data_IF_878241735425
#
_entry.id   IF_878241735425
#
_cell.length_a   1.000
_cell.length_b   1.000
_cell.length_c   1.000
_cell.angle_alpha   90.00
_cell.angle_beta   90.00
_cell.angle_gamma   90.00
#
_symmetry.space_group_name_H-M   'P 1'
#
loop_
_entity.id
_entity.type
_entity.pdbx_description
1 polymer ?
#
# COMPACT_ATOMS: atom_id res chain seq x y z
N UNK A 1 19.76 10.06 5.99
CA UNK A 1 19.86 9.27 5.58
C UNK A 1 19.18 9.86 4.31
N UNK A 2 19.97 9.32 3.13
CA UNK A 2 19.22 10.36 2.02
C UNK A 2 18.07 9.34 1.27
N UNK A 3 17.11 9.77 0.44
CA UNK A 3 15.97 8.72 -0.54
C UNK A 3 17.29 8.00 -1.16
N UNK A 4 18.67 8.44 -1.90
CA UNK A 4 19.56 7.82 -2.59
C UNK A 4 19.86 6.65 -1.53
N UNK A 5 20.16 6.81 -0.70
CA UNK A 5 20.96 5.52 0.40
C UNK A 5 19.83 4.73 0.88
N UNK A 6 19.01 4.84 1.21
CA UNK A 6 18.18 4.58 1.21
C UNK A 6 17.52 2.85 0.47
N UNK A 7 17.00 3.46 -0.92
CA UNK A 7 16.69 2.54 -2.08
C UNK A 7 18.01 1.79 -2.64
N UNK A 8 19.41 2.27 -2.15
CA UNK A 8 20.43 1.57 -2.35
C UNK A 8 20.24 0.36 -1.45
N UNK A 9 19.90 0.85 -0.57
CA UNK A 9 20.08 -0.49 0.69
C UNK A 9 19.11 -1.48 0.61
N UNK A 10 18.27 -1.17 0.52
CA UNK A 10 16.65 -2.31 -0.12
C UNK A 10 17.10 -2.96 -1.76
N UNK A 11 17.77 -2.00 -2.62
CA UNK A 11 17.75 -2.80 -3.52
C UNK A 11 19.08 -3.48 -3.74
N UNK A 12 19.93 -3.35 -2.64
CA UNK A 12 20.88 -4.45 -2.18
C UNK A 12 20.63 -5.47 -1.47
N UNK A 13 19.88 -5.46 -0.84
CA UNK A 13 18.53 -6.51 0.26
C UNK A 13 18.04 -7.51 -0.82
N UNK A 14 17.26 -6.82 -1.89
CA UNK A 14 15.99 -7.61 -2.38
C UNK A 14 17.33 -8.13 -3.93
N UNK A 15 18.16 -8.11 -3.74
CA UNK A 15 19.54 -8.71 -4.88
C UNK A 15 20.86 -9.73 -3.96
N UNK A 16 20.10 -10.14 -3.17
CA UNK A 16 21.63 -10.58 -2.19
C UNK A 16 22.53 -10.30 -1.97
N UNK A 17 22.98 -8.48 -1.71
CA UNK A 17 23.91 -8.06 -0.77
C UNK A 17 25.18 -7.42 -1.78
N UNK A 18 25.01 -7.80 -3.20
CA UNK A 18 26.08 -7.17 -4.05
C UNK A 18 26.42 -5.97 -3.49
N UNK A 19 27.70 -5.24 -4.37
CA UNK A 19 28.18 -4.21 -3.41
C UNK A 19 27.37 -2.68 -4.05
N UNK A 20 27.50 -1.85 -2.95
CA UNK A 20 26.70 -0.91 -3.26
C UNK A 20 27.38 0.23 -4.41
N UNK A 21 28.65 0.21 -4.43
CA UNK A 21 29.86 0.95 -5.36
C UNK A 21 30.85 0.37 -6.69
N UNK A 22 29.87 -1.08 -7.24
CA UNK A 22 29.67 -1.19 -8.19
C UNK A 22 28.85 -0.32 -8.78
N UNK A 23 29.09 0.81 -10.49
CA UNK A 23 28.46 1.47 -11.21
C UNK A 23 27.36 1.21 -10.62
N UNK A 24 26.43 2.18 -10.02
CA UNK A 24 24.64 2.27 -9.88
C UNK A 24 23.86 2.50 -11.05
N UNK A 25 24.77 2.55 -12.14
CA UNK A 25 24.16 2.52 -13.88
C UNK A 25 23.98 1.25 -14.76
N UNK A 26 22.99 1.50 -15.16
CA UNK A 26 22.60 0.89 -16.21
C UNK A 26 21.66 -0.66 -16.21
N UNK A 27 22.18 -1.29 -15.05
CA UNK A 27 20.72 -2.82 -14.41
C UNK A 27 19.52 -2.05 -14.28
N UNK A 28 18.95 -1.85 -14.99
CA UNK A 28 17.11 -1.67 -14.60
C UNK A 28 16.37 -0.95 -13.48
N UNK A 29 17.17 0.44 -12.89
CA UNK A 29 16.12 1.08 -12.11
C UNK A 29 14.81 1.21 -13.00
N UNK A 30 14.11 1.56 -12.44
CA UNK A 30 12.59 1.85 -12.70
C UNK A 30 13.08 3.57 -13.33
N UNK A 31 12.34 4.04 -14.78
CA UNK A 31 12.90 5.54 -14.44
C UNK A 31 12.05 6.41 -13.39
N UNK A 32 11.03 5.88 -12.95
CA UNK A 32 10.36 6.40 -11.76
C UNK A 32 11.22 7.23 -10.62
N UNK A 33 11.89 6.01 -10.14
CA UNK A 33 12.90 5.81 -8.92
C UNK A 33 13.93 6.99 -9.11
N UNK A 34 14.57 7.02 -10.32
CA UNK A 34 15.38 8.34 -10.72
C UNK A 34 15.10 9.51 -10.85
N UNK A 35 13.66 9.60 -11.63
CA UNK A 35 12.93 11.06 -11.12
C UNK A 35 12.98 11.30 -10.14
N UNK A 36 12.38 10.61 -8.53
CA UNK A 36 11.89 11.09 -7.22
C UNK A 36 13.19 11.43 -6.86
N UNK A 37 14.59 10.43 -6.94
CA UNK A 37 16.47 11.22 -6.70
C UNK A 37 16.07 11.92 -6.77
N UNK A 38 15.93 12.34 -7.96
CA UNK A 38 16.61 13.78 -8.29
C UNK A 38 15.43 15.08 -7.97
N UNK A 39 14.71 14.88 -7.29
CA UNK A 39 13.24 15.75 -7.22
C UNK A 39 14.03 16.67 -5.60
N UNK A 40 13.86 18.32 -6.12
CA UNK A 40 14.24 18.52 -4.86
C UNK A 40 12.91 18.68 -3.34
N UNK A 41 13.26 18.61 -2.30
CA UNK A 41 12.38 18.51 -1.05
C UNK A 41 11.26 19.43 -1.43
N UNK A 42 11.74 20.26 -1.90
CA UNK A 42 10.25 21.78 -1.78
C UNK A 42 9.39 21.50 -2.81
N UNK A 43 9.35 20.34 -3.63
CA UNK A 43 8.15 20.61 -4.78
C UNK A 43 8.09 18.84 -4.61
N UNK A 44 7.20 18.17 -3.95
CA UNK A 44 7.14 16.92 -3.50
C UNK A 44 5.65 16.05 -3.94
N UNK A 45 4.95 16.91 -5.34
CA UNK A 45 4.09 16.96 -5.75
C UNK A 45 3.97 15.48 -6.34
N UNK A 46 2.96 15.08 -7.15
CA UNK A 46 3.31 13.90 -8.26
C UNK A 46 1.92 14.11 -9.23
N UNK A 47 2.43 14.16 -10.55
CA UNK A 47 1.38 13.44 -11.40
C UNK A 47 0.41 12.57 -11.74
N UNK A 48 -0.52 11.83 -12.25
CA UNK A 48 -1.25 10.99 -12.17
C UNK A 48 0.11 9.66 -13.26
N UNK A 49 0.55 10.57 -14.20
CA UNK A 49 1.30 8.98 -14.77
C UNK A 49 2.73 9.26 -13.90
N UNK A 50 3.11 9.59 -12.89
CA UNK A 50 4.19 9.09 -11.67
C UNK A 50 3.47 8.23 -10.90
N UNK A 51 2.34 8.53 -10.22
CA UNK A 51 1.82 7.46 -9.24
C UNK A 51 1.45 6.34 -10.15
N UNK A 52 0.84 6.40 -11.00
CA UNK A 52 0.79 5.40 -12.09
C UNK A 52 2.79 4.19 -12.20
N UNK A 53 3.17 5.00 -12.61
CA UNK A 53 4.67 4.89 -12.45
C UNK A 53 4.84 3.62 -11.32
N UNK A 54 4.97 4.23 -10.17
CA UNK A 54 4.82 4.09 -8.70
C UNK A 54 4.42 2.78 -8.58
N UNK A 55 2.90 3.45 -9.01
CA UNK A 55 1.91 1.90 -8.55
C UNK A 55 2.66 0.28 -8.85
N UNK A 56 3.00 1.06 -10.40
CA UNK A 56 3.49 -0.51 -11.03
C UNK A 56 4.44 -0.94 -10.87
N UNK A 57 5.41 -0.42 -9.49
CA UNK A 57 6.10 -1.19 -8.73
C UNK A 57 5.62 -2.47 -7.76
N UNK A 58 4.72 -2.05 -7.25
CA UNK A 58 3.88 -2.70 -5.94
C UNK A 58 3.51 -3.82 -6.38
N UNK A 59 4.27 -4.86 -5.43
CA UNK A 59 3.33 -6.44 -6.27
C UNK A 59 2.07 -6.50 -5.50
N UNK A 60 1.29 -7.43 -6.52
CA UNK A 60 -0.31 -7.57 -6.85
C UNK A 60 -1.12 -6.22 -7.02
N UNK A 61 -0.67 -5.09 -7.77
CA UNK A 61 -1.32 -4.22 -8.12
C UNK A 61 -1.36 -4.27 -9.62
N UNK A 62 -2.70 -3.20 -9.95
CA UNK A 62 -3.08 -3.42 -11.36
C UNK A 62 -3.36 -1.70 -11.88
N UNK A 63 -2.24 -0.47 -11.58
CA UNK A 63 -2.39 1.03 -11.90
C UNK A 63 -2.70 0.53 -13.38
N UNK A 64 -3.53 1.87 -13.96
CA UNK A 64 -2.99 2.17 -15.19
C UNK A 64 -4.05 3.47 -14.97
N UNK A 65 -3.29 4.17 -16.17
CA UNK A 65 -4.06 5.51 -16.35
C UNK A 65 -5.04 6.19 -16.21
N UNK A 66 -6.16 5.47 -17.01
CA UNK A 66 -7.17 5.79 -17.34
C UNK A 66 -8.15 4.98 -15.76
N UNK A 67 -7.88 4.23 -15.40
CA UNK A 67 -8.33 4.13 -14.09
C UNK A 67 -7.94 5.15 -12.89
N UNK A 68 -7.08 5.55 -12.27
CA UNK A 68 -6.98 6.56 -12.24
C UNK A 68 -7.41 7.73 -11.87
N UNK A 69 -7.33 8.10 -13.51
CA UNK A 69 -8.42 9.16 -13.76
C UNK A 69 -9.65 9.47 -13.87
N UNK A 70 -10.41 7.97 -13.43
CA UNK A 70 -11.69 7.83 -13.04
C UNK A 70 -11.95 8.04 -11.60
N UNK A 71 -10.88 7.22 -11.41
CA UNK A 71 -11.22 7.80 -9.55
C UNK A 71 -11.26 9.31 -9.37
N UNK A 72 -10.16 9.56 -9.74
CA UNK A 72 -9.83 11.42 -9.05
C UNK A 72 -11.09 11.88 -9.93
N UNK A 73 -11.74 11.37 -11.07
CA UNK A 73 -12.93 12.50 -12.06
C UNK A 73 -14.23 12.47 -11.14
N UNK A 74 -14.25 10.49 -11.05
CA UNK A 74 -15.91 10.31 -10.13
C UNK A 74 -15.90 9.67 -8.76
N UNK A 75 -15.21 8.59 -8.75
CA UNK A 75 -15.43 7.43 -8.03
C UNK A 75 -15.25 7.55 -6.77
N UNK A 76 -14.09 8.75 -6.71
CA UNK A 76 -13.77 9.17 -5.08
C UNK A 76 -13.03 10.48 -4.86
N UNK A 77 -14.13 11.68 -6.30
CA UNK A 77 -13.52 12.82 -6.25
C UNK A 77 -13.84 13.43 -5.15
N UNK A 78 -14.50 13.42 -4.28
CA UNK A 78 -15.30 14.08 -2.54
C UNK A 78 -13.72 13.69 -1.92
N UNK A 79 -12.77 13.14 -1.72
CA UNK A 79 -11.73 12.92 -0.90
C UNK A 79 -10.38 13.19 -2.25
N UNK A 80 -10.58 14.03 -2.77
CA UNK A 80 -9.24 14.04 -3.39
C UNK A 80 -9.23 15.72 -4.16
N UNK A 81 -8.44 16.04 -3.21
CA UNK A 81 -8.11 18.13 -3.93
C UNK A 81 -7.96 18.24 -5.32
N UNK A 82 -8.22 18.98 -6.25
CA UNK A 82 -7.77 19.06 -7.39
C UNK A 82 -6.75 19.25 -7.90
N UNK A 83 -5.82 19.09 -7.85
CA UNK A 83 -4.04 19.61 -8.04
C UNK A 83 -4.19 20.89 -8.49
N UNK A 84 -4.00 21.79 -7.34
CA UNK A 84 -3.46 23.49 -7.57
C UNK A 84 -2.08 23.99 -8.42
N UNK A 85 -1.16 23.24 -8.06
CA UNK A 85 0.25 23.40 -8.82
C UNK A 85 0.44 22.14 -9.78
N UNK A 86 0.43 22.74 -11.01
CA UNK A 86 1.04 22.14 -12.17
C UNK A 86 0.32 20.75 -12.33
N UNK A 87 -0.71 20.26 -12.00
CA UNK A 87 -1.61 19.53 -12.16
C UNK A 87 -0.65 17.99 -11.21
N UNK A 88 -0.28 18.22 -10.57
CA UNK A 88 0.50 17.29 -8.91
C UNK A 88 -0.52 17.06 -7.90
N UNK A 89 -0.73 16.60 -7.68
CA UNK A 89 -1.59 15.37 -6.45
C UNK A 89 -0.77 15.47 -5.03
N UNK A 90 -0.69 15.86 -3.92
CA UNK A 90 0.34 15.31 -2.67
C UNK A 90 0.71 14.33 -2.69
N UNK A 91 1.68 13.85 -1.45
CA UNK A 91 2.09 12.55 -1.44
C UNK A 91 0.55 11.71 -0.35
N UNK A 92 0.03 12.71 0.40
CA UNK A 92 -1.26 12.22 1.01
C UNK A 92 -2.01 11.34 0.07
N UNK A 93 -2.85 12.22 -1.05
CA UNK A 93 -3.84 11.98 -1.96
C UNK A 93 -2.77 10.89 -3.07
N UNK A 94 -1.49 10.59 -3.27
CA UNK A 94 -1.08 9.20 -3.57
C UNK A 94 -0.94 8.28 -3.34
N UNK A 95 -0.97 8.31 -1.32
CA UNK A 95 -1.28 7.43 -0.46
C UNK A 95 -2.64 6.62 -0.34
N UNK A 96 -3.28 7.92 -0.24
CA UNK A 96 -5.28 7.43 -0.65
C UNK A 96 -5.16 7.13 -2.03
N UNK A 97 -4.87 7.19 -3.30
CA UNK A 97 -5.31 6.25 -4.60
C UNK A 97 -4.39 5.03 -4.45
N UNK A 98 -3.22 4.55 -3.43
CA UNK A 98 -2.49 3.48 -3.63
C UNK A 98 -3.67 2.73 -2.49
N UNK A 99 -4.17 3.38 -1.59
CA UNK A 99 -5.18 2.36 -0.44
C UNK A 99 -6.53 2.09 -1.27
N UNK A 100 -6.92 2.90 -2.30
CA UNK A 100 -7.38 2.70 -3.12
C UNK A 100 -7.58 1.31 -4.26
N UNK A 101 -6.24 1.37 -4.87
CA UNK A 101 -5.94 0.34 -5.76
C UNK A 101 -5.91 -1.21 -4.34
N UNK A 102 -5.07 -0.97 -3.23
CA UNK A 102 -5.63 -2.31 -2.16
C UNK A 102 -7.03 -2.50 -1.84
N UNK A 103 -7.99 -2.10 -1.52
CA UNK A 103 -9.31 -1.85 -0.91
C UNK A 103 -10.50 -2.47 -2.65
N UNK A 104 -9.91 -2.26 -3.25
CA UNK A 104 -10.95 -2.30 -4.26
C UNK A 104 -10.86 -3.90 -4.28
N UNK A 105 -10.17 -4.54 -4.43
CA UNK A 105 -9.99 -6.03 -4.52
C UNK A 105 -11.14 -6.78 -3.46
N UNK A 106 -11.69 -6.33 -2.30
CA UNK A 106 -12.88 -6.77 -1.15
C UNK A 106 -13.38 -6.07 -1.09
N UNK A 107 -13.11 -4.47 -1.60
CA UNK A 107 -14.81 -3.82 -1.26
C UNK A 107 -14.90 -3.15 -2.95
N UNK A 108 -16.18 -2.81 -2.83
CA UNK A 108 -17.22 -1.75 -3.84
C UNK A 108 -16.92 0.08 -3.58
N UNK A 109 -16.78 0.46 -4.47
CA UNK A 109 -16.53 1.95 -4.17
C UNK A 109 -17.40 2.74 -3.19
N UNK A 110 -18.88 2.81 -3.45
CA UNK A 110 -19.54 3.21 -2.16
C UNK A 110 -19.26 2.94 -0.81
N UNK A 111 -18.66 1.71 -0.44
CA UNK A 111 -17.93 1.64 0.71
C UNK A 111 -16.91 1.86 1.17
N UNK A 112 -15.68 1.98 -0.06
CA UNK A 112 -14.37 2.72 -0.20
C UNK A 112 -14.68 3.92 -0.15
N UNK A 113 -15.72 4.52 -0.58
CA UNK A 113 -15.83 6.10 -0.17
C UNK A 113 -16.11 6.64 0.98
N UNK A 114 -17.04 5.44 1.74
CA UNK A 114 -17.25 6.15 3.17
C UNK A 114 -16.05 5.41 4.20
N UNK A 115 -15.10 4.99 3.89
CA UNK A 115 -14.19 4.25 4.68
C UNK A 115 -13.38 5.64 4.67
N UNK A 116 -12.78 6.05 3.23
CA UNK A 116 -12.67 7.17 3.16
C UNK A 116 -12.96 8.78 3.69
N UNK A 117 -13.64 8.46 3.66
CA UNK A 117 -14.32 9.88 4.29
C UNK A 117 -14.27 9.57 5.50
N UNK A 118 -13.89 8.62 6.30
CA UNK A 118 -13.84 8.50 7.82
C UNK A 118 -12.59 8.62 7.76
N UNK A 119 -11.09 8.56 7.11
CA UNK A 119 -9.78 9.02 7.36
C UNK A 119 -9.60 9.72 7.00
N UNK A 120 -10.30 10.64 5.91
CA UNK A 120 -10.00 12.05 5.39
C UNK A 120 -11.96 12.89 5.15
N UNK A 121 -11.58 13.91 6.48
CA UNK A 121 -12.88 14.16 6.73
C UNK A 121 -13.13 15.37 5.84
N UNK A 122 -12.37 16.32 6.05
CA UNK A 122 -12.27 17.54 5.08
C UNK A 122 -11.12 17.10 4.28
N UNK A 123 -11.10 16.69 2.93
CA UNK A 123 -9.83 17.20 1.95
C UNK A 123 -8.72 18.01 2.09
N UNK A 124 -9.54 19.35 2.38
CA UNK A 124 -8.56 20.31 2.34
C UNK A 124 -8.49 20.72 4.23
N UNK A 125 -8.89 20.07 5.13
CA UNK A 125 -8.21 20.06 6.31
C UNK A 125 -7.49 19.05 6.91
N UNK A 126 -6.38 18.29 7.61
CA UNK A 126 -5.36 17.42 7.60
C UNK A 126 -5.84 17.34 9.10
N UNK A 127 -6.61 18.67 9.85
CA UNK A 127 -6.15 18.53 11.41
C UNK A 127 -7.69 17.58 11.72
N UNK A 128 -8.83 17.20 10.74
CA UNK A 128 -9.99 16.48 11.54
C UNK A 128 -9.75 15.24 10.92
N UNK A 129 -8.80 14.95 9.94
CA UNK A 129 -8.23 13.68 9.60
C UNK A 129 -8.66 12.47 10.60
N UNK A 130 -8.76 11.74 10.25
CA UNK A 130 -9.16 10.15 11.67
C UNK A 130 -7.06 9.65 11.63
N UNK A 131 -6.46 9.85 10.76
CA UNK A 131 -4.97 9.27 10.30
C UNK A 131 -4.37 9.91 8.83
N UNK A 132 -3.20 10.24 9.48
CA UNK A 132 -2.74 10.76 8.18
C UNK A 132 -2.17 9.10 7.04
N UNK A 133 -3.16 9.62 5.35
CA UNK A 133 -2.90 8.80 4.63
C UNK A 133 -1.42 8.35 4.88
N UNK A 134 -0.66 8.57 4.34
CA UNK A 134 0.74 7.89 4.68
C UNK A 134 1.33 7.00 5.86
N UNK A 135 0.62 7.57 7.29
CA UNK A 135 1.19 6.71 8.15
C UNK A 135 0.26 5.37 8.13
N UNK A 136 -1.00 5.41 7.58
CA UNK A 136 -1.79 4.34 7.09
C UNK A 136 -1.37 3.54 6.34
N UNK A 137 -0.74 3.84 5.20
CA UNK A 137 -0.27 3.16 3.76
C UNK A 137 1.17 2.51 5.01
N UNK A 138 1.95 3.01 5.27
CA UNK A 138 3.18 2.20 6.15
C UNK A 138 2.34 1.68 6.72
N UNK A 139 1.34 2.00 7.42
CA UNK A 139 1.20 0.58 8.70
C UNK A 139 0.83 -0.39 7.95
N UNK A 140 -0.31 -0.52 7.68
CA UNK A 140 -1.03 -2.00 6.57
C UNK A 140 -0.01 -2.60 5.95
N UNK A 141 0.91 -1.68 5.37
CA UNK A 141 1.91 -2.45 4.55
C UNK A 141 2.77 -3.24 5.27
N UNK A 142 3.75 -3.01 6.19
CA UNK A 142 4.66 -3.26 7.23
C UNK A 142 4.12 -4.55 8.08
N UNK A 143 2.26 -4.16 8.32
CA UNK A 143 1.59 -5.28 8.67
C UNK A 143 1.36 -6.80 7.87
N UNK A 144 1.54 -6.44 6.58
CA UNK A 144 1.61 -7.49 5.82
C UNK A 144 2.58 -7.95 5.61
N UNK A 145 3.86 -6.92 5.44
CA UNK A 145 5.12 -7.75 5.53
C UNK A 145 5.67 -8.94 6.44
N UNK A 146 5.20 -7.97 7.79
CA UNK A 146 5.61 -8.90 8.90
C UNK A 146 4.66 -10.45 9.06
N UNK A 147 3.04 -10.30 8.74
CA UNK A 147 2.02 -11.92 8.56
C UNK A 147 3.06 -12.18 7.74
N UNK A 148 2.95 -12.24 6.19
CA UNK A 148 4.02 -12.89 5.41
C UNK A 148 5.45 -13.50 5.40
N UNK A 149 6.26 -12.55 6.37
CA UNK A 149 7.55 -13.26 6.69
C UNK A 149 6.92 -14.16 7.57
N UNK A 150 6.47 -14.25 9.01
CA UNK A 150 6.04 -15.27 9.58
C UNK A 150 5.86 -16.62 8.81
N UNK A 151 5.34 -16.44 7.71
CA UNK A 151 4.17 -17.24 6.96
C UNK A 151 5.81 -17.98 6.48
N UNK A 152 6.83 -17.06 5.58
CA UNK A 152 7.90 -18.16 5.24
C UNK A 152 8.60 -19.12 6.03
N UNK A 153 8.97 -18.41 7.46
CA UNK A 153 9.30 -19.29 8.42
C UNK A 153 8.74 -19.88 9.20
N UNK A 154 7.50 -20.34 9.46
CA UNK A 154 6.80 -21.12 9.56
C UNK A 154 6.42 -20.97 10.91
N UNK A 155 6.12 -19.66 11.23
CA UNK A 155 5.99 -19.14 12.63
C UNK A 155 4.64 -19.24 13.11
N UNK A 156 3.42 -19.57 11.90
CA UNK A 156 2.28 -19.45 12.12
C UNK A 156 2.12 -20.06 13.55
N UNK A 157 1.48 -19.47 14.60
CA UNK A 157 1.16 -20.14 15.83
C UNK A 157 -0.23 -20.44 15.82
N UNK A 158 -0.41 -21.66 14.89
CA UNK A 158 -1.70 -22.09 14.55
C UNK A 158 -1.88 -23.16 16.24
N UNK A 159 -2.68 -22.96 17.05
CA UNK A 159 -2.48 -24.44 17.70
C UNK A 159 -3.33 -25.33 16.99
N UNK A 160 -3.04 -26.55 17.67
CA UNK A 160 -3.44 -27.65 17.05
C UNK A 160 -5.31 -27.93 16.68
N UNK A 161 -5.77 -26.68 17.65
CA UNK A 161 -7.77 -26.71 17.16
C UNK A 161 -8.13 -25.36 16.86
N UNK A 162 -7.38 -24.47 16.98
CA UNK A 162 -7.54 -23.35 15.93
C UNK A 162 -8.12 -23.56 14.34
N UNK A 163 -9.41 -23.02 14.25
CA UNK A 163 -9.58 -22.54 12.78
C UNK A 163 -8.50 -21.90 12.00
N UNK A 164 -7.63 -22.17 11.10
CA UNK A 164 -6.95 -21.29 10.58
C UNK A 164 -7.22 -20.17 10.23
N UNK A 165 -8.91 -19.82 9.47
CA UNK A 165 -9.15 -18.69 9.35
C UNK A 165 -9.05 -17.23 10.49
N UNK A 166 -10.11 -18.17 11.80
CA UNK A 166 -9.91 -17.39 13.06
C UNK A 166 -8.57 -17.18 13.93
N UNK A 167 -7.77 -17.88 13.52
CA UNK A 167 -6.38 -17.66 13.67
C UNK A 167 -5.42 -16.33 13.08
N UNK A 168 -5.69 -16.26 11.41
CA UNK A 168 -5.40 -15.19 11.04
C UNK A 168 -6.08 -14.11 11.22
N UNK A 169 -7.69 -14.24 11.44
CA UNK A 169 -8.46 -12.87 12.13
C UNK A 169 -7.89 -11.96 13.27
N UNK A 170 -7.44 -13.11 14.22
CA UNK A 170 -7.10 -13.04 15.65
C UNK A 170 -5.45 -12.16 15.35
N UNK A 171 -4.75 -13.13 14.85
CA UNK A 171 -3.52 -12.24 14.54
C UNK A 171 -3.43 -11.27 14.08
N UNK A 172 -4.31 -10.74 12.47
CA UNK A 172 -4.10 -9.28 12.14
C UNK A 172 -4.86 -8.65 12.98
N UNK A 173 -5.76 -8.70 14.12
CA UNK A 173 -6.09 -7.76 14.71
C UNK A 173 -5.12 -7.17 15.61
N UNK A 174 -4.93 -8.59 16.35
CA UNK A 174 -3.59 -8.20 17.40
C UNK A 174 -2.40 -7.73 17.08
N UNK A 175 -1.79 -7.49 15.66
CA UNK A 175 -0.92 -7.00 15.24
C UNK A 175 -1.28 -5.55 15.09
N UNK A 176 -2.78 -5.35 14.53
CA UNK A 176 -2.79 -4.01 13.88
C UNK A 176 -2.94 -3.42 15.57
N UNK A 177 -3.65 -3.43 16.52
CA UNK A 177 -3.21 -3.52 17.50
C UNK A 177 -2.26 -2.72 18.30
N UNK A 178 -1.09 -3.59 18.20
CA UNK A 178 -0.02 -3.03 18.46
C UNK A 178 0.62 -2.43 18.00
N UNK A 179 0.38 -2.45 16.94
CA UNK A 179 1.01 -0.70 16.00
C UNK A 179 0.16 0.13 16.41
N UNK A 180 -0.90 0.16 15.95
CA UNK A 180 -1.47 1.70 16.52
C UNK A 180 -0.96 1.77 18.14
N UNK A 181 -1.48 1.29 18.85
CA UNK A 181 -0.74 1.80 20.38
C UNK A 181 0.30 2.20 20.67
N UNK A 182 1.51 1.92 19.66
CA UNK A 182 2.48 3.29 19.39
C UNK A 182 2.33 4.99 19.10
N UNK A 183 1.49 5.46 18.82
CA UNK A 183 0.98 6.63 18.64
C UNK A 183 -0.50 7.04 18.34
N UNK A 184 -1.41 6.26 19.16
CA UNK A 184 -2.76 6.77 19.95
C UNK A 184 -2.70 6.01 21.25
N UNK A 185 -3.75 7.01 21.81
CA UNK A 185 -3.88 6.76 23.29
C UNK A 185 -4.70 5.54 22.97
N UNK A 186 -5.04 4.61 24.70
CA UNK A 186 -5.65 3.47 24.52
C UNK A 186 -7.27 4.07 24.47
N UNK A 187 -7.78 5.27 25.41
CA UNK A 187 -8.84 5.87 25.51
C UNK A 187 -9.16 6.83 23.88
N UNK A 188 -8.30 6.58 23.05
CA UNK A 188 -9.01 7.64 21.94
C UNK A 188 -10.29 6.90 21.27
N UNK A 189 -11.10 7.83 21.28
CA UNK A 189 -12.39 7.32 20.71
C UNK A 189 -12.22 7.05 19.21
N UNK A 190 -11.01 7.52 18.67
CA UNK A 190 -10.42 6.95 17.12
C UNK A 190 -10.18 5.49 16.51
N UNK A 191 -9.23 5.44 17.85
CA UNK A 191 -8.18 4.05 18.15
C UNK A 191 -8.99 3.04 17.16
N UNK A 192 -10.29 2.86 17.34
CA UNK A 192 -11.12 1.25 16.96
C UNK A 192 -11.18 1.44 15.63
N UNK A 193 -11.93 2.49 15.26
CA UNK A 193 -12.20 2.77 13.48
C UNK A 193 -10.85 2.87 12.55
N UNK A 194 -9.56 3.22 13.57
CA UNK A 194 -7.90 3.09 12.39
C UNK A 194 -7.75 1.99 12.41
N UNK A 195 -7.93 1.01 13.72
CA UNK A 195 -7.36 -0.52 13.73
C UNK A 195 -8.29 -1.38 12.50
N UNK A 196 -9.42 -0.95 12.82
CA UNK A 196 -10.22 -1.81 11.75
C UNK A 196 -10.14 -1.21 10.21
N UNK A 197 -9.90 -0.38 9.76
CA UNK A 197 -9.45 0.49 8.91
C UNK A 197 -7.72 -0.36 8.02
N UNK A 198 -7.32 -0.40 9.10
CA UNK A 198 -5.82 -1.30 8.98
C UNK A 198 -6.01 -2.56 8.54
N UNK A 199 -6.85 -3.54 9.08
CA UNK A 199 -7.62 -4.58 8.63
C UNK A 199 -8.29 -4.79 7.57
N UNK A 200 -8.88 -4.13 7.32
CA UNK A 200 -9.29 -3.97 6.33
C UNK A 200 -8.85 -3.84 5.16
N UNK A 201 -7.71 -2.68 4.82
CA UNK A 201 -6.72 -2.88 4.19
C UNK A 201 -5.80 -4.12 3.97
N UNK A 202 -5.32 -4.66 4.94
CA UNK A 202 -4.14 -5.87 5.28
C UNK A 202 -4.93 -6.79 4.27
N UNK A 203 -6.10 -7.19 4.46
CA UNK A 203 -6.94 -8.23 4.40
C UNK A 203 -7.55 -8.31 3.06
N UNK A 204 -7.58 -6.36 2.28
CA UNK A 204 -7.71 -6.26 0.92
C UNK A 204 -5.94 -6.97 0.17
N UNK A 205 -4.97 -6.30 0.59
CA UNK A 205 -3.96 -6.98 0.06
C UNK A 205 -3.14 -8.45 0.60
N UNK A 206 -4.22 -9.02 0.97
CA UNK A 206 -3.91 -10.77 0.88
C UNK A 206 -5.17 -10.92 0.14
N UNK A 207 -6.26 -10.32 -0.16
CA UNK A 207 -7.11 -10.88 -1.44
C UNK A 207 -6.09 -10.46 -2.55
N UNK A 208 -5.75 -9.14 -2.96
CA UNK A 208 -4.82 -9.49 -4.26
C UNK A 208 -3.71 -10.07 -4.63
N UNK A 209 -3.10 -10.75 -3.22
CA UNK A 209 -2.44 -11.71 -3.37
C UNK A 209 -2.81 -13.25 -3.79
N UNK A 210 -3.53 -13.36 -3.22
CA UNK A 210 -4.60 -14.88 -3.44
C UNK A 210 -5.01 -14.92 -4.57
N UNK A 211 -5.76 -13.67 -5.59
CA UNK A 211 -6.25 -13.59 -6.96
C UNK A 211 -5.11 -13.67 -7.65
N UNK A 212 -3.63 -13.11 -7.39
CA UNK A 212 -2.36 -13.29 -8.60
C UNK A 212 -2.08 -14.87 -8.17
N UNK A 213 -2.35 -15.67 -7.02
CA UNK A 213 -2.04 -16.42 -6.94
C UNK A 213 -2.63 -17.50 -7.62
N UNK A 214 -4.07 -17.45 -7.94
CA UNK A 214 -5.12 -18.67 -8.50
C UNK A 214 -5.11 -18.37 -9.91
N UNK A 215 -3.99 -16.71 -10.65
CA UNK A 215 -4.01 -16.46 -11.78
C UNK A 215 -2.60 -16.97 -12.01
N UNK A 216 -1.67 -17.32 -11.63
CA UNK A 216 -0.57 -18.11 -11.91
C UNK A 216 -0.49 -19.08 -12.47
N UNK A 217 -1.20 -19.67 -11.22
CA UNK A 217 -1.79 -21.78 -11.09
C UNK A 217 -2.40 -21.60 -12.58
N UNK A 218 -3.19 -20.89 -12.76
CA UNK A 218 -4.36 -21.18 -14.39
C UNK A 218 -3.50 -20.80 -14.98
N UNK A 219 -2.51 -19.99 -14.97
CA UNK A 219 -1.77 -19.57 -16.31
C UNK A 219 -0.49 -20.91 -16.45
N UNK A 220 0.01 -21.42 -15.70
CA UNK A 220 1.05 -22.50 -15.79
C UNK A 220 0.03 -24.00 -16.02
N UNK A 221 -1.26 -24.00 -15.73
CA UNK A 221 -1.77 -25.01 -16.58
C UNK A 221 -2.24 -24.83 -17.70
N UNK A 222 -2.75 -23.78 -18.75
CA UNK A 222 -2.95 -23.79 -19.86
C UNK A 222 -1.68 -23.78 -20.65
N UNK A 223 -0.43 -23.09 -19.93
CA UNK A 223 0.73 -23.44 -20.82
C UNK A 223 0.99 -24.64 -21.18
N UNK A 224 0.89 -26.00 -19.59
CA UNK A 224 1.33 -27.09 -19.71
C UNK A 224 0.33 -27.76 -20.72
N UNK A 225 -1.08 -27.68 -20.99
CA UNK A 225 -1.33 -27.73 -22.19
C UNK A 225 -1.49 -27.70 -23.62
N UNK A 226 -0.80 -26.46 -23.91
CA UNK A 226 -0.28 -26.55 -25.51
C UNK A 226 1.23 -26.64 -26.09
N UNK A 227 1.43 -27.70 -24.85
CA UNK A 227 3.34 -28.12 -25.28
C UNK A 227 2.60 -29.51 -25.83
#
# INVERSE_FOLDING_TARGET
MTPATFLQGLWAKKNGGKDPHHPFAAAVMPPIFTKILKKNTDDFGFSLNEIVALGSQIENTNFTLTAIQNWVKRDIKEMIVAPEKGKKYSIDQMALLFLVEDLKTALDFDSIRKLLQLIVNDPEDEHDDLINPVQLYATYSQLFEELNSMREVGRFPAEKHEHMISAMEGMVTEKAEEMISKYISPDDPKKEAIRNTIVIATLSVFTAYFQMLARRYLTATIFLQNM
#
